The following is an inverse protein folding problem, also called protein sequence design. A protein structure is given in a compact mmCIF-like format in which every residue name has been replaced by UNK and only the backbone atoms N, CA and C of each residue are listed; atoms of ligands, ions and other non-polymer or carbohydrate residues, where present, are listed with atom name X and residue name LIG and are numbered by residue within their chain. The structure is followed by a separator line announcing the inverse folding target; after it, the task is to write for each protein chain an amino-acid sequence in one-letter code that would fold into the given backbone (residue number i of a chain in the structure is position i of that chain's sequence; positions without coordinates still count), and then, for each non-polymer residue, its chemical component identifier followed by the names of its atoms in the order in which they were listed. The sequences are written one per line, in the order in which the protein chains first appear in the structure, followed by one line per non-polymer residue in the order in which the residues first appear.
data_IF_212670490273
#
_entry.id   IF_212670490273
#
_cell.length_a   1.000
_cell.length_b   1.000
_cell.length_c   1.000
_cell.angle_alpha   90.00
_cell.angle_beta   90.00
_cell.angle_gamma   90.00
#
_symmetry.space_group_name_H-M   'P 1'
#
loop_
_entity.id
_entity.type
_entity.pdbx_description
1 polymer ?
#
# COMPACT_ATOMS: atom_id res chain seq x y z
N UNK A 1 15.97 13.44 2.90
CA UNK A 1 15.80 12.31 1.44
C UNK A 1 15.30 10.99 2.77
N UNK A 2 13.99 11.00 2.75
CA UNK A 2 13.53 10.06 3.32
C UNK A 2 12.37 9.15 2.87
N UNK A 3 12.83 8.31 2.19
CA UNK A 3 11.72 7.16 1.47
C UNK A 3 10.87 6.35 2.50
N UNK A 4 9.15 7.16 2.21
CA UNK A 4 8.51 6.81 3.47
C UNK A 4 8.57 4.75 3.34
N UNK A 5 8.99 4.58 4.28
CA UNK A 5 8.99 2.96 4.63
C UNK A 5 6.88 2.32 4.43
N UNK A 6 7.17 1.29 3.90
CA UNK A 6 6.09 0.30 3.49
C UNK A 6 5.39 0.57 4.99
N UNK A 7 4.12 0.85 4.86
CA UNK A 7 3.16 0.97 6.56
C UNK A 7 3.46 -0.55 7.04
N UNK A 8 3.75 -0.37 8.23
CA UNK A 8 4.04 -1.20 8.88
C UNK A 8 2.52 -2.19 9.72
N UNK A 9 2.41 -3.53 9.54
CA UNK A 9 1.58 -4.77 9.91
C UNK A 9 1.32 -4.98 11.81
N UNK A 10 0.78 -4.46 12.37
CA UNK A 10 0.81 -4.92 14.02
C UNK A 10 1.38 -6.12 14.35
N UNK A 11 1.46 -7.55 13.06
CA UNK A 11 1.97 -8.04 13.29
C UNK A 11 3.94 -8.17 13.18
N UNK A 12 4.17 -7.60 12.56
CA UNK A 12 5.25 -6.48 12.28
C UNK A 12 5.97 -5.76 13.86
N UNK A 13 4.85 -5.18 14.39
CA UNK A 13 5.07 -4.20 15.60
C UNK A 13 5.49 -5.81 16.79
N UNK A 14 4.44 -6.15 17.08
CA UNK A 14 4.64 -7.37 17.67
C UNK A 14 5.81 -8.55 17.69
N UNK A 15 6.61 -8.90 16.59
CA UNK A 15 7.82 -9.46 15.67
C UNK A 15 8.93 -8.93 16.02
N UNK A 16 9.09 -7.02 16.39
CA UNK A 16 10.01 -6.80 16.98
C UNK A 16 10.04 -6.77 17.96
N UNK A 17 8.66 -6.23 19.17
CA UNK A 17 8.73 -6.43 20.50
C UNK A 17 9.37 -7.80 20.62
N UNK A 18 9.12 -8.82 20.48
CA UNK A 18 9.72 -9.87 21.09
C UNK A 18 11.20 -10.63 20.66
N UNK A 19 11.41 -9.83 18.88
CA UNK A 19 13.09 -9.58 19.01
C UNK A 19 13.67 -9.24 19.87
N UNK A 20 13.23 -7.63 20.57
CA UNK A 20 13.90 -6.44 21.30
C UNK A 20 13.75 -7.20 23.04
N UNK A 21 12.49 -7.94 23.20
CA UNK A 21 12.80 -8.56 24.21
C UNK A 21 13.21 -10.16 24.46
N UNK A 22 14.41 -11.09 22.95
CA UNK A 22 14.40 -11.90 23.44
C UNK A 22 15.87 -11.52 23.39
N UNK A 23 16.75 -10.22 22.95
CA UNK A 23 17.69 -9.70 22.93
C UNK A 23 17.92 -9.01 24.43
N UNK A 24 17.29 -8.53 25.27
CA UNK A 24 17.33 -8.36 26.33
C UNK A 24 17.54 -9.30 27.41
N UNK A 25 16.70 -9.95 27.21
CA UNK A 25 16.75 -11.69 28.45
C UNK A 25 17.80 -13.12 27.75
N UNK A 26 18.50 -12.33 26.47
CA UNK A 26 19.38 -13.46 26.23
C UNK A 26 18.90 -14.77 25.98
N UNK A 27 17.69 -14.63 25.42
CA UNK A 27 16.05 -16.08 25.50
C UNK A 27 15.69 -16.08 24.33
N UNK A 28 15.48 -16.83 23.53
CA UNK A 28 14.28 -16.80 21.96
C UNK A 28 13.08 -17.27 22.38
N UNK A 29 12.78 -17.68 23.73
CA UNK A 29 11.34 -18.48 24.17
C UNK A 29 10.94 -16.75 25.12
N UNK A 30 11.22 -16.32 25.21
CA UNK A 30 10.21 -14.62 25.57
C UNK A 30 9.27 -14.42 24.92
N UNK A 31 7.96 -14.54 25.38
CA UNK A 31 6.47 -14.08 25.46
C UNK A 31 6.10 -12.67 25.27
N UNK A 32 5.96 -12.08 24.17
CA UNK A 32 4.66 -10.94 24.40
C UNK A 32 3.27 -11.37 24.87
N UNK A 33 2.78 -10.78 26.08
CA UNK A 33 1.67 -10.90 26.31
C UNK A 33 0.66 -10.84 24.92
N UNK A 34 -0.50 -11.65 24.88
CA UNK A 34 -2.03 -11.71 24.05
C UNK A 34 -2.13 -10.41 23.54
N UNK A 35 -2.26 -9.20 24.56
CA UNK A 35 -3.02 -7.80 24.69
C UNK A 35 -1.81 -6.85 24.37
N UNK A 36 -0.39 -7.23 24.48
CA UNK A 36 0.69 -6.42 24.42
C UNK A 36 0.58 -4.89 23.26
N UNK A 37 0.50 -5.74 22.13
CA UNK A 37 0.44 -4.99 20.79
C UNK A 37 -1.20 -3.81 20.90
N UNK A 38 -1.97 -4.03 21.14
CA UNK A 38 -3.10 -3.35 21.66
C UNK A 38 -2.91 -2.08 22.51
N UNK A 39 -2.21 -2.95 23.30
CA UNK A 39 -1.75 -1.75 24.84
C UNK A 39 -0.65 -0.88 24.60
N UNK A 40 0.44 -1.11 23.50
CA UNK A 40 0.94 -0.66 22.99
C UNK A 40 0.61 0.87 22.21
N UNK A 41 -0.42 0.67 21.40
CA UNK A 41 -1.27 0.95 20.73
C UNK A 41 -2.12 2.31 21.59
N UNK A 42 -2.44 1.68 22.80
CA UNK A 42 -3.51 2.36 23.94
C UNK A 42 -2.64 3.61 24.03
N UNK A 43 -1.26 3.38 24.66
CA UNK A 43 -0.41 4.11 25.94
C UNK A 43 0.18 5.26 24.53
N UNK A 44 0.47 4.68 22.71
CA UNK A 44 0.85 5.98 21.93
C UNK A 44 -0.37 6.54 21.22
N UNK A 45 -1.56 6.10 22.06
CA UNK A 45 -2.92 6.89 21.17
C UNK A 45 -2.49 8.47 20.39
N UNK A 46 -1.70 9.25 21.29
CA UNK A 46 -1.44 10.74 20.45
C UNK A 46 -0.42 10.40 19.28
N UNK A 47 0.33 9.76 19.01
CA UNK A 47 1.23 9.56 18.38
C UNK A 47 1.12 8.55 16.69
N UNK A 48 0.26 7.55 17.33
CA UNK A 48 -0.07 6.29 16.47
C UNK A 48 -1.51 6.29 16.69
N UNK A 49 -1.54 5.34 15.31
CA UNK A 49 -3.03 5.24 15.47
C UNK A 49 -3.16 4.04 14.53
N UNK A 50 -4.15 3.35 14.47
CA UNK A 50 -4.30 2.15 13.11
C UNK A 50 -5.24 2.66 11.93
N UNK A 51 -5.00 2.46 10.79
CA UNK A 51 -5.62 2.90 9.80
C UNK A 51 -5.68 1.27 8.74
N UNK A 52 -6.98 1.06 7.91
CA UNK A 52 -6.94 0.50 7.18
C UNK A 52 -6.42 0.83 5.81
N UNK A 53 -5.40 0.23 5.09
CA UNK A 53 -4.94 0.39 3.57
C UNK A 53 -5.68 0.23 2.54
N UNK A 54 -5.71 0.92 1.49
CA UNK A 54 -6.57 1.25 0.24
C UNK A 54 -5.88 -0.07 -0.53
N UNK A 55 -7.12 -0.73 -1.28
CA UNK A 55 -6.54 -2.03 -2.29
C UNK A 55 -5.92 -1.51 -3.38
N UNK A 56 -6.35 0.02 -4.00
CA UNK A 56 -6.80 0.48 -5.12
C UNK A 56 -6.99 2.13 -5.29
N UNK A 57 -6.25 2.77 -5.45
CA UNK A 57 -6.50 4.04 -5.42
C UNK A 57 -8.04 4.68 -6.21
N UNK A 58 -8.58 5.50 -5.69
CA UNK A 58 -9.93 5.38 -5.44
C UNK A 58 -10.38 6.11 -6.95
N UNK A 59 -9.19 7.01 -7.64
CA UNK A 59 -9.04 7.24 -9.09
C UNK A 59 -9.17 6.47 -10.05
N UNK A 60 -8.53 5.43 -9.60
CA UNK A 60 -8.51 3.85 -10.30
C UNK A 60 -9.95 2.90 -10.81
N UNK A 61 -10.63 3.52 -8.90
CA UNK A 61 -11.96 2.34 -9.18
C UNK A 61 -12.51 3.31 -10.35
N UNK A 62 -12.47 4.27 -10.00
CA UNK A 62 -13.42 5.46 -10.95
C UNK A 62 -13.06 5.13 -12.40
N UNK A 63 -11.63 5.23 -12.80
CA UNK A 63 -11.77 5.05 -14.13
C UNK A 63 -12.00 3.39 -14.84
N UNK A 64 -12.52 2.61 -13.80
CA UNK A 64 -13.27 1.52 -14.44
C UNK A 64 -14.41 1.64 -15.00
N UNK A 65 -15.50 2.72 -15.05
CA UNK A 65 -16.34 3.16 -15.51
C UNK A 65 -15.98 2.59 -17.03
N UNK A 66 -17.16 1.64 -17.24
CA UNK A 66 -17.19 1.12 -18.79
C UNK A 66 -17.18 2.32 -19.68
N UNK A 67 -18.42 3.53 -19.60
CA UNK A 67 -17.64 4.53 -20.53
C UNK A 67 -16.34 4.89 -20.82
N UNK A 68 -15.58 5.49 -19.75
CA UNK A 68 -14.53 5.50 -20.13
C UNK A 68 -13.53 4.42 -20.40
N UNK A 69 -13.66 3.16 -20.34
CA UNK A 69 -13.26 2.57 -21.12
C UNK A 69 -13.64 2.20 -23.05
N UNK A 70 -14.85 2.45 -22.90
CA UNK A 70 -15.07 2.16 -24.18
C UNK A 70 -14.20 3.32 -25.31
N UNK A 71 -14.47 4.48 -24.13
CA UNK A 71 -13.80 5.96 -25.20
C UNK A 71 -12.59 5.88 -25.22
N UNK A 72 -11.47 5.03 -24.69
CA UNK A 72 -10.03 5.10 -24.57
C UNK A 72 -10.03 3.65 -25.76
N UNK A 73 -10.90 2.79 -25.91
CA UNK A 73 -10.70 1.97 -26.76
C UNK A 73 -11.04 2.68 -28.18
N UNK A 74 -11.76 3.33 -28.48
CA UNK A 74 -12.26 3.98 -29.42
C UNK A 74 -11.15 4.93 -30.01
N UNK A 75 -10.67 5.85 -28.62
CA UNK A 75 -9.60 6.39 -29.69
C UNK A 75 -8.21 6.15 -29.77
N UNK A 76 -8.09 4.73 -28.93
CA UNK A 76 -6.68 4.13 -29.70
C UNK A 76 -7.11 3.49 -30.45
N UNK A 77 -8.34 2.55 -30.97
CA UNK A 77 -8.10 2.04 -32.44
C UNK A 77 -8.27 3.01 -33.75
N UNK A 78 -8.70 4.46 -33.52
CA UNK A 78 -8.42 5.27 -34.36
C UNK A 78 -7.19 5.91 -34.55
N UNK A 79 -6.13 6.16 -33.71
CA UNK A 79 -4.98 6.54 -33.54
C UNK A 79 -4.44 5.29 -34.16
N UNK A 80 -4.36 3.95 -34.18
CA UNK A 80 -3.84 2.64 -34.90
C UNK A 80 -3.95 2.93 -35.85
N UNK A 81 -5.20 3.46 -36.37
CA UNK A 81 -5.65 3.39 -37.77
C UNK A 81 -5.17 4.31 -38.84
N UNK A 82 -4.98 5.54 -38.01
CA UNK A 82 -4.85 6.47 -38.80
C UNK A 82 -2.81 6.73 -38.66
N UNK A 83 -2.72 6.34 -37.83
CA UNK A 83 -1.00 6.10 -37.96
C UNK A 83 -0.54 5.17 -38.54
N UNK A 84 -1.42 3.87 -39.12
CA UNK A 84 -0.98 2.83 -39.40
C UNK A 84 -0.08 1.90 -38.51
N UNK A 85 -0.20 1.90 -37.32
CA UNK A 85 0.55 1.18 -36.52
C UNK A 85 0.70 -0.24 -36.32
N UNK A 86 1.46 -0.90 -36.64
CA UNK A 86 1.30 -2.28 -37.16
C UNK A 86 1.41 -3.26 -35.80
N UNK A 87 0.49 -4.45 -35.28
CA UNK A 87 0.06 -4.87 -34.11
C UNK A 87 1.76 -5.37 -33.14
N UNK A 88 2.76 -5.70 -34.13
CA UNK A 88 3.96 -6.36 -33.79
C UNK A 88 4.46 -5.20 -32.94
N UNK A 89 4.06 -3.76 -32.95
CA UNK A 89 4.83 -2.42 -32.57
C UNK A 89 3.71 -2.13 -31.09
N UNK A 90 2.40 -3.07 -31.19
CA UNK A 90 1.70 -2.81 -29.87
C UNK A 90 2.39 -3.06 -28.57
N UNK A 91 3.51 -2.66 -27.63
CA UNK A 91 3.73 -3.05 -26.55
C UNK A 91 2.98 -2.74 -25.23
N UNK A 92 2.74 -3.60 -24.53
CA UNK A 92 2.13 -3.30 -23.07
C UNK A 92 3.36 -2.33 -22.38
N UNK A 93 2.73 -1.56 -21.48
CA UNK A 93 2.80 -0.82 -20.87
C UNK A 93 3.12 -1.19 -19.21
N UNK A 94 4.09 -1.75 -18.90
CA UNK A 94 3.91 -3.02 -18.14
C UNK A 94 5.35 -3.09 -17.15
N UNK A 95 5.75 -2.09 -16.58
CA UNK A 95 6.57 -1.72 -15.54
C UNK A 95 6.07 -1.83 -14.04
N UNK A 96 4.39 -1.83 -13.96
CA UNK A 96 4.22 -2.21 -12.74
C UNK A 96 2.17 -2.39 -12.45
N UNK A 97 1.83 -4.19 -13.10
CA UNK A 97 1.14 -4.82 -12.69
C UNK A 97 0.97 -4.56 -11.03
N UNK A 98 -0.29 -4.37 -10.61
CA UNK A 98 -0.98 -4.53 -9.29
C UNK A 98 -1.50 -5.85 -9.49
N UNK A 99 -1.28 -6.95 -8.92
CA UNK A 99 -1.42 -8.07 -8.30
C UNK A 99 -3.34 -7.82 -7.82
N UNK A 100 -4.48 -8.09 -9.21
CA UNK A 100 -5.79 -7.36 -8.57
C UNK A 100 -6.45 -8.37 -7.74
N UNK A 101 -5.85 -9.55 -7.59
CA UNK A 101 -6.56 -10.64 -6.92
C UNK A 101 -5.46 -11.01 -5.84
N UNK A 102 -3.88 -10.41 -5.06
CA UNK A 102 -3.43 -10.71 -3.76
C UNK A 102 -3.59 -9.64 -3.30
N UNK A 103 -4.14 -8.32 -3.47
CA UNK A 103 -3.71 -6.85 -2.69
C UNK A 103 -5.31 -7.07 -1.68
N UNK A 104 -4.86 -7.19 -0.28
CA UNK A 104 -6.42 -7.41 0.67
C UNK A 104 -6.23 -5.72 1.09
N UNK A 105 -7.06 -5.54 1.96
CA UNK A 105 -7.17 -4.51 2.73
C UNK A 105 -6.41 -4.91 4.10
N UNK A 106 -5.48 -4.16 4.64
CA UNK A 106 -5.04 -4.24 5.84
C UNK A 106 -4.97 -3.83 6.93
N UNK A 107 -4.67 -4.03 7.84
CA UNK A 107 -4.58 -2.84 9.19
C UNK A 107 -3.62 -2.59 9.27
N UNK A 108 -2.75 -1.84 9.35
CA UNK A 108 -1.50 -1.03 9.16
C UNK A 108 -1.62 -0.01 10.83
N UNK A 109 -0.52 0.39 10.96
CA UNK A 109 0.38 0.74 12.24
C UNK A 109 0.93 2.19 11.54
N UNK A 110 0.60 3.54 11.67
CA UNK A 110 0.78 5.00 11.00
C UNK A 110 1.03 5.87 12.12
N UNK A 111 1.56 6.92 11.75
CA UNK A 111 1.85 7.88 13.02
C UNK A 111 0.57 8.71 13.15
N UNK A 112 0.02 9.43 13.84
CA UNK A 112 -1.55 9.91 13.87
C UNK A 112 -1.38 11.25 12.88
N UNK A 113 -0.21 12.09 12.57
CA UNK A 113 -0.40 13.37 11.98
C UNK A 113 -0.57 12.61 9.59
N UNK A 114 0.22 11.44 10.15
CA UNK A 114 0.36 11.82 8.67
C UNK A 114 -1.14 10.82 7.70
N UNK A 115 -2.07 9.88 9.05
CA UNK A 115 -3.65 10.15 8.37
C UNK A 115 -4.33 10.58 8.07
N UNK A 116 -4.03 12.71 8.81
CA UNK A 116 -5.18 13.70 8.56
C UNK A 116 -4.67 13.98 6.70
N UNK A 117 -3.25 13.65 6.39
CA UNK A 117 -2.74 13.77 5.28
C UNK A 117 -3.21 12.61 4.15
N UNK A 118 -4.08 12.35 4.82
CA UNK A 118 -4.86 10.55 3.80
C UNK A 118 -4.05 9.90 2.81
N UNK A 119 -3.81 8.97 4.03
CA UNK A 119 -3.19 7.76 3.87
C UNK A 119 -3.48 6.97 2.51
N UNK A 120 -3.01 7.17 1.39
CA UNK A 120 -2.90 6.30 0.06
C UNK A 120 -2.55 5.28 0.17
N UNK A 121 -1.81 4.16 0.87
CA UNK A 121 -1.10 3.58 1.00
C UNK A 121 -0.48 3.24 0.07
N UNK A 122 -0.03 4.30 -0.78
CA UNK A 122 1.41 4.56 -2.07
C UNK A 122 2.50 5.27 -1.44
N UNK A 123 3.69 5.12 -1.29
CA UNK A 123 4.46 5.52 -1.20
C UNK A 123 4.16 7.18 -2.13
N UNK A 124 4.28 8.04 -0.72
CA UNK A 124 4.00 9.60 -1.43
C UNK A 124 5.59 9.82 -2.27
N UNK A 125 5.17 10.13 -3.40
CA UNK A 125 5.97 10.69 -4.85
C UNK A 125 7.80 10.71 -4.18
N UNK A 126 8.46 9.19 -4.60
CA UNK A 126 9.88 10.08 -4.37
C UNK A 126 9.63 10.39 -5.85
N UNK A 127 10.04 11.58 -5.97
CA UNK A 127 10.67 12.43 -7.00
C UNK A 127 12.01 12.26 -7.43
N UNK A 128 12.12 11.67 -9.12
CA UNK A 128 13.59 11.48 -8.95
C UNK A 128 14.60 12.39 -9.51
#
# INVERSE_FOLDING_TARGET
MECRFLPVRMIHVVGYGKQILNNRLGTNDAHLGHNWGRRLLERHSSELQVTTSKRIDEHRVMAKNPVYVMEFYVILSNAIKDLSIDASKIFNMDEKGYLLGITGKEKVVIMRRDSQDGYAGGAKDCKW
#
